data_IF_311368797946
#
_entry.id   IF_311368797946
#
_cell.length_a   1.000
_cell.length_b   1.000
_cell.length_c   1.000
_cell.angle_alpha   90.00
_cell.angle_beta   90.00
_cell.angle_gamma   90.00
#
_symmetry.space_group_name_H-M   'P 1'
#
loop_
_entity.id
_entity.type
_entity.pdbx_description
1 polymer ?
#
# COMPACT_ATOMS: atom_id res chain seq x y z
N UNK A 1 10.18 4.85 -2.50
CA UNK A 1 10.63 6.34 -2.02
C UNK A 1 10.53 7.40 -3.14
N UNK A 2 10.02 8.03 -3.15
CA UNK A 2 9.77 9.61 -4.14
C UNK A 2 10.52 10.64 -2.84
N UNK A 3 12.04 11.08 -2.59
CA UNK A 3 11.62 11.72 -1.49
C UNK A 3 12.09 13.37 -1.84
N UNK A 4 12.15 13.66 -3.20
CA UNK A 4 11.54 15.11 -4.22
C UNK A 4 10.29 15.28 -4.43
N UNK A 5 9.35 14.93 -3.90
CA UNK A 5 8.22 14.66 -4.30
C UNK A 5 7.35 15.73 -2.62
N UNK A 6 6.74 17.27 -3.06
CA UNK A 6 6.12 17.51 -2.03
C UNK A 6 5.04 16.73 -1.53
N UNK A 7 4.61 16.96 -0.39
CA UNK A 7 3.70 15.90 0.04
C UNK A 7 2.71 17.28 1.05
N UNK A 8 1.36 17.50 1.36
CA UNK A 8 0.46 18.12 1.89
C UNK A 8 0.24 16.57 2.72
N UNK A 9 0.37 16.72 4.00
CA UNK A 9 -0.24 16.30 5.01
C UNK A 9 -1.68 16.41 5.13
N UNK A 10 -2.86 15.55 4.59
CA UNK A 10 -4.58 15.63 4.87
C UNK A 10 -4.42 14.79 6.40
N UNK A 11 -3.80 14.19 7.10
CA UNK A 11 -4.27 13.99 8.26
C UNK A 11 -4.46 14.84 9.55
N UNK A 12 -4.66 14.52 10.86
CA UNK A 12 -5.32 15.30 12.14
C UNK A 12 -6.99 15.32 11.87
N UNK A 13 -6.94 16.72 12.19
CA UNK A 13 -8.97 16.81 12.43
C UNK A 13 -9.67 16.85 10.88
N UNK A 14 -10.48 15.93 11.05
CA UNK A 14 -11.78 16.07 10.29
C UNK A 14 -12.96 16.65 10.61
N UNK A 15 -14.14 16.89 9.83
CA UNK A 15 -15.50 17.06 10.39
C UNK A 15 -15.46 15.24 10.02
N UNK A 16 -16.69 14.37 10.86
CA UNK A 16 -17.44 13.68 10.45
C UNK A 16 -18.56 12.99 10.77
N UNK A 17 -19.51 12.67 9.77
CA UNK A 17 -20.65 13.05 9.91
C UNK A 17 -21.69 11.39 9.77
N UNK A 18 -22.67 10.85 10.93
CA UNK A 18 -22.63 9.34 10.54
C UNK A 18 -24.03 9.71 9.92
N UNK A 19 -24.38 9.01 8.49
CA UNK A 19 -25.79 8.99 8.00
C UNK A 19 -26.13 7.64 7.84
N UNK A 20 -27.12 7.31 9.11
CA UNK A 20 -27.50 6.37 9.61
C UNK A 20 -28.74 6.21 8.68
N UNK A 21 -29.61 6.93 7.89
CA UNK A 21 -30.15 7.03 7.02
C UNK A 21 -29.86 6.27 5.50
N UNK A 22 -28.48 6.57 5.30
CA UNK A 22 -27.72 7.08 3.86
C UNK A 22 -28.74 7.89 3.06
N UNK A 23 -28.68 8.82 3.46
CA UNK A 23 -29.34 9.96 2.71
C UNK A 23 -28.93 11.04 2.27
N UNK A 24 -27.05 10.56 2.82
CA UNK A 24 -26.59 12.01 2.73
C UNK A 24 -25.91 12.40 0.89
N UNK A 25 -26.32 10.84 0.31
CA UNK A 25 -25.75 11.49 -1.13
C UNK A 25 -27.26 12.00 -1.86
N UNK A 26 -28.41 11.76 -1.78
CA UNK A 26 -29.16 12.34 -1.95
C UNK A 26 -29.79 14.06 -1.67
N UNK A 27 -29.26 13.81 -0.18
CA UNK A 27 -29.04 15.36 0.06
C UNK A 27 -27.63 16.07 -0.25
N UNK A 28 -26.78 15.59 -1.21
CA UNK A 28 -25.82 16.08 -1.86
C UNK A 28 -25.11 16.78 -0.87
N UNK A 29 -24.54 16.37 0.37
CA UNK A 29 -23.38 16.43 1.43
C UNK A 29 -22.15 16.64 0.79
N UNK A 30 -22.29 15.95 -0.50
CA UNK A 30 -20.59 16.18 -1.29
C UNK A 30 -20.74 17.45 -1.45
N UNK A 31 -21.59 18.42 -1.49
CA UNK A 31 -21.68 19.86 -1.83
C UNK A 31 -21.73 20.85 -0.72
N UNK A 32 -22.76 20.56 0.21
CA UNK A 32 -23.21 21.02 1.02
C UNK A 32 -23.17 20.41 2.54
N UNK A 33 -22.23 19.70 2.92
CA UNK A 33 -22.39 18.52 3.83
C UNK A 33 -23.23 19.58 5.15
N UNK A 34 -23.73 19.23 6.11
CA UNK A 34 -24.79 19.42 7.03
C UNK A 34 -23.61 19.73 8.67
N UNK A 35 -22.61 20.62 8.15
CA UNK A 35 -21.96 20.74 9.49
C UNK A 35 -21.84 21.01 10.62
N UNK A 36 -22.96 21.73 10.96
CA UNK A 36 -24.09 21.88 12.58
C UNK A 36 -24.28 19.83 13.05
N UNK A 37 -24.44 19.20 12.09
CA UNK A 37 -24.80 17.67 12.54
C UNK A 37 -23.55 16.62 12.61
N UNK A 38 -22.11 17.48 12.23
CA UNK A 38 -20.65 17.04 12.34
C UNK A 38 -19.96 16.68 13.60
N UNK A 39 -19.25 15.83 14.31
CA UNK A 39 -18.24 15.85 14.77
C UNK A 39 -17.26 15.97 14.77
N UNK A 40 -15.75 16.45 15.19
CA UNK A 40 -14.67 16.89 14.71
C UNK A 40 -13.75 14.88 15.36
N UNK A 41 -13.47 14.47 14.60
CA UNK A 41 -12.17 13.42 14.86
C UNK A 41 -11.15 13.69 14.05
N UNK A 42 -10.31 12.82 14.95
CA UNK A 42 -8.67 12.53 13.86
C UNK A 42 -8.37 11.28 13.09
N UNK A 43 -7.97 11.69 12.07
CA UNK A 43 -7.26 10.52 11.04
C UNK A 43 -6.29 10.78 11.16
N UNK A 44 -5.44 10.00 11.31
CA UNK A 44 -6.12 8.00 10.63
C UNK A 44 -6.80 7.52 12.05
N UNK A 45 -8.13 6.93 11.46
CA UNK A 45 -8.46 6.41 12.98
C UNK A 45 -8.70 5.16 13.09
N UNK A 46 -7.61 4.72 14.55
CA UNK A 46 -6.60 3.65 14.25
C UNK A 46 -7.72 2.98 16.26
N UNK A 47 -8.58 4.23 16.39
CA UNK A 47 -9.50 3.65 17.37
C UNK A 47 -11.02 3.29 17.00
N UNK A 48 -11.30 2.39 18.13
CA UNK A 48 -12.96 2.04 17.68
C UNK A 48 -13.83 3.17 17.89
N UNK A 49 -14.92 3.65 17.07
CA UNK A 49 -15.84 4.44 17.69
C UNK A 49 -17.05 3.26 17.65
N UNK A 50 -17.15 2.72 18.91
CA UNK A 50 -18.82 2.23 19.09
C UNK A 50 -19.97 2.69 18.56
N UNK A 51 -19.90 3.70 18.89
CA UNK A 51 -21.19 4.65 18.37
C UNK A 51 -21.57 4.35 17.14
N UNK A 52 -20.91 3.92 15.83
CA UNK A 52 -20.97 4.00 14.54
C UNK A 52 -21.63 2.63 14.04
N UNK A 53 -21.88 1.58 15.06
CA UNK A 53 -22.50 0.38 14.92
C UNK A 53 -23.19 0.28 13.51
N UNK A 54 -24.46 1.53 13.95
CA UNK A 54 -25.62 1.32 13.40
C UNK A 54 -25.95 1.86 12.16
N UNK A 55 -24.29 2.89 11.66
CA UNK A 55 -24.63 3.85 10.55
C UNK A 55 -24.27 3.35 9.49
N UNK A 56 -24.58 3.52 8.13
CA UNK A 56 -24.99 2.78 6.97
C UNK A 56 -23.89 3.45 5.63
N UNK A 57 -23.21 4.71 6.56
CA UNK A 57 -22.48 5.13 5.68
C UNK A 57 -21.93 6.31 6.55
N UNK A 58 -21.11 6.69 6.53
CA UNK A 58 -19.68 7.47 6.58
C UNK A 58 -19.27 8.66 6.05
N UNK A 59 -19.55 10.09 6.74
CA UNK A 59 -19.48 11.09 6.01
C UNK A 59 -17.84 11.46 6.26
N UNK A 60 -16.74 11.90 5.97
CA UNK A 60 -15.27 12.86 6.70
C UNK A 60 -15.20 13.88 5.28
N UNK A 61 -14.85 14.67 6.30
CA UNK A 61 -15.02 16.27 5.29
C UNK A 61 -13.54 17.28 6.51
N UNK A 62 -13.24 17.49 4.94
CA UNK A 62 -12.18 18.63 5.06
C UNK A 62 -12.24 19.43 4.37
N UNK A 63 -11.54 20.97 4.33
CA UNK A 63 -11.37 22.07 4.06
C UNK A 63 -9.07 22.20 3.86
N UNK A 64 -9.29 22.22 3.05
CA UNK A 64 -8.14 22.70 3.02
C UNK A 64 -7.34 23.62 2.01
N UNK A 65 -6.63 24.55 2.04
CA UNK A 65 -5.90 25.41 1.33
C UNK A 65 -5.11 25.09 -0.13
N UNK A 66 -4.80 25.61 -1.27
CA UNK A 66 -4.09 25.28 -2.37
C UNK A 66 -3.82 26.66 -2.83
N UNK A 67 -1.96 27.32 -1.91
CA UNK A 67 -1.83 28.40 -2.42
C UNK A 67 -1.64 29.13 -3.49
N UNK A 68 -0.56 28.05 -4.43
CA UNK A 68 -0.19 27.87 -5.48
C UNK A 68 -0.40 26.33 -6.59
N UNK A 69 -1.16 26.59 -7.77
CA UNK A 69 -1.66 26.27 -8.78
C UNK A 69 -0.29 26.42 -9.86
N UNK A 70 0.84 25.30 -10.23
CA UNK A 70 1.32 25.50 -11.37
C UNK A 70 1.30 24.34 -12.72
N UNK A 71 1.44 24.83 -13.91
CA UNK A 71 0.73 24.18 -14.97
C UNK A 71 1.33 22.81 -14.84
N UNK A 72 2.97 22.93 -14.56
CA UNK A 72 3.34 21.64 -14.61
C UNK A 72 3.62 20.51 -13.51
N UNK A 73 3.01 20.52 -12.61
CA UNK A 73 2.86 20.08 -11.43
C UNK A 73 0.90 19.53 -11.33
N UNK A 74 1.37 18.25 -11.32
CA UNK A 74 -0.05 17.27 -10.97
C UNK A 74 0.04 17.00 -9.34
N UNK A 75 -1.29 17.12 -8.61
CA UNK A 75 -2.18 16.46 -7.75
C UNK A 75 -2.53 15.36 -7.67
N UNK A 76 -1.92 14.57 -6.89
CA UNK A 76 -2.62 13.07 -6.64
C UNK A 76 -2.80 12.91 -5.31
N UNK A 77 -4.02 12.47 -4.86
CA UNK A 77 -4.24 12.45 -3.85
C UNK A 77 -4.70 11.03 -3.04
N UNK A 78 -3.76 10.62 -2.35
CA UNK A 78 -3.11 9.75 -1.63
C UNK A 78 -4.15 9.16 -0.77
N UNK A 79 -4.64 7.77 -0.44
CA UNK A 79 -5.46 7.11 0.78
C UNK A 79 -4.93 5.69 0.76
N UNK A 80 -4.04 5.58 2.18
CA UNK A 80 -3.45 4.30 2.03
C UNK A 80 -4.57 3.62 2.72
N UNK A 81 -5.41 3.42 3.57
CA UNK A 81 -6.35 2.45 4.09
C UNK A 81 -7.66 2.80 4.14
N UNK A 82 -8.99 2.44 3.26
CA UNK A 82 -9.97 2.34 3.79
C UNK A 82 -11.07 1.66 4.03
N UNK A 83 -11.75 1.61 5.10
CA UNK A 83 -12.37 0.57 5.48
C UNK A 83 -14.23 0.54 5.06
N UNK A 84 -14.66 0.73 3.94
CA UNK A 84 -14.14 -0.69 3.11
C UNK A 84 -14.40 0.15 1.37
N UNK A 85 -16.09 0.81 1.22
CA UNK A 85 -15.91 1.43 0.19
C UNK A 85 -16.22 2.84 -0.03
N UNK A 86 -14.72 3.60 -0.38
CA UNK A 86 -15.18 5.21 -0.59
C UNK A 86 -15.09 5.58 -1.38
N UNK A 87 -16.22 6.39 -1.60
CA UNK A 87 -16.35 7.53 -2.80
C UNK A 87 -15.90 8.80 -2.49
N UNK A 88 -15.07 9.71 -3.78
CA UNK A 88 -14.60 11.02 -3.19
C UNK A 88 -15.08 11.43 -3.99
N UNK A 89 -15.51 13.01 -3.46
CA UNK A 89 -15.39 14.33 -3.95
C UNK A 89 -14.46 15.67 -3.57
N UNK A 90 -14.23 16.11 -4.65
CA UNK A 90 -13.33 17.24 -4.45
C UNK A 90 -14.01 18.75 -5.07
N UNK A 91 -14.63 19.37 -4.56
CA UNK A 91 -15.17 20.84 -4.67
C UNK A 91 -16.44 20.47 -4.71
N UNK A 92 -17.24 19.11 -4.57
CA UNK A 92 -18.93 18.92 -5.21
C UNK A 92 -18.68 18.06 -6.62
N UNK A 93 -17.66 18.01 -7.14
CA UNK A 93 -17.26 16.95 -8.47
C UNK A 93 -16.64 15.90 -8.24
N UNK A 94 -17.36 14.49 -8.75
CA UNK A 94 -16.55 13.20 -8.26
C UNK A 94 -15.58 12.76 -9.04
N UNK A 95 -14.63 12.35 -8.17
CA UNK A 95 -13.22 12.13 -8.43
C UNK A 95 -13.38 10.59 -9.01
N UNK A 96 -14.06 9.72 -7.74
CA UNK A 96 -13.75 8.45 -8.10
C UNK A 96 -14.19 7.12 -6.93
N UNK A 97 -14.15 5.87 -6.87
CA UNK A 97 -14.62 4.90 -5.95
C UNK A 97 -13.71 3.97 -5.79
N UNK A 98 -13.51 3.57 -4.49
CA UNK A 98 -12.38 2.34 -4.19
C UNK A 98 -13.08 1.55 -3.13
N UNK A 99 -12.67 0.08 -2.96
CA UNK A 99 -12.88 -0.83 -2.12
C UNK A 99 -11.82 -1.85 -2.40
N UNK A 100 -11.39 -1.59 -0.84
CA UNK A 100 -10.56 -2.22 -0.28
C UNK A 100 -10.03 -2.15 0.68
N UNK A 101 -9.86 -2.40 2.00
CA UNK A 101 -9.43 -2.27 3.15
C UNK A 101 -8.01 -1.70 3.40
N UNK A 102 -6.61 -2.70 2.65
CA UNK A 102 -5.60 -3.19 3.51
C UNK A 102 -4.72 -2.65 1.88
N UNK A 103 -4.64 -1.56 1.42
CA UNK A 103 -4.17 -1.50 -0.25
C UNK A 103 -4.32 -0.18 -0.05
N UNK A 104 -3.29 0.65 -0.84
CA UNK A 104 -2.70 2.27 -1.05
C UNK A 104 -3.79 2.44 -2.60
N UNK A 105 -4.50 3.26 -2.41
CA UNK A 105 -4.70 3.90 -4.18
C UNK A 105 -4.61 5.33 -3.86
N UNK A 106 -4.63 6.02 -4.87
CA UNK A 106 -4.74 7.20 -5.23
C UNK A 106 -5.90 8.35 -6.84
N UNK A 107 -5.76 9.09 -6.89
CA UNK A 107 -6.60 9.39 -7.59
C UNK A 107 -5.84 10.86 -7.84
N UNK A 108 -5.43 11.17 -9.25
CA UNK A 108 -5.19 12.30 -9.99
C UNK A 108 -6.17 13.48 -10.21
N UNK A 109 -6.64 14.76 -8.93
CA UNK A 109 -7.22 15.70 -8.71
C UNK A 109 -6.70 16.93 -9.25
N UNK A 110 -5.86 16.97 -10.32
CA UNK A 110 -5.29 18.29 -11.16
C UNK A 110 -6.07 19.09 -11.23
N UNK A 111 -7.13 18.84 -11.93
CA UNK A 111 -8.10 19.27 -12.86
C UNK A 111 -9.27 19.71 -11.82
N UNK A 112 -9.40 19.49 -10.64
CA UNK A 112 -10.71 19.65 -9.72
C UNK A 112 -10.14 20.55 -8.74
N UNK A 113 -9.00 20.82 -8.19
CA UNK A 113 -8.52 21.65 -7.17
C UNK A 113 -8.72 22.91 -8.02
N UNK A 114 -8.35 23.83 -6.91
CA UNK A 114 -8.98 25.37 -7.24
C UNK A 114 -7.91 26.06 -6.18
N UNK A 115 -7.47 27.37 -6.79
CA UNK A 115 -6.38 28.22 -6.00
C UNK A 115 -7.09 28.52 -4.44
N UNK A 116 -6.77 28.44 -3.38
CA UNK A 116 -7.20 28.96 -1.98
C UNK A 116 -8.49 27.45 -2.04
N UNK A 117 -9.26 27.88 -0.94
CA UNK A 117 -9.95 26.71 -0.23
C UNK A 117 -10.59 25.64 -1.49
N UNK A 118 -10.55 24.78 -0.43
CA UNK A 118 -10.69 23.99 -1.36
C UNK A 118 -11.59 22.77 -0.34
N UNK A 119 -12.86 21.87 -0.77
CA UNK A 119 -13.16 20.94 0.09
C UNK A 119 -13.86 20.03 -0.70
N UNK A 120 -12.58 18.55 0.58
CA UNK A 120 -12.64 16.85 0.45
C UNK A 120 -13.90 16.51 0.92
N UNK A 121 -14.54 15.71 0.65
CA UNK A 121 -15.90 15.05 0.64
C UNK A 121 -15.33 13.13 0.73
N UNK A 122 -15.08 12.46 1.56
CA UNK A 122 -15.04 10.84 1.15
C UNK A 122 -16.23 10.11 1.91
N UNK A 123 -17.27 10.17 1.22
CA UNK A 123 -18.21 9.07 2.07
C UNK A 123 -17.74 7.60 1.62
N UNK A 124 -17.60 6.93 3.12
CA UNK A 124 -17.17 5.48 3.58
C UNK A 124 -18.56 4.53 3.77
N UNK A 125 -18.30 3.75 2.58
CA UNK A 125 -19.43 2.48 3.54
C UNK A 125 -18.84 1.23 3.89
N UNK A 126 -19.11 1.06 5.10
CA UNK A 126 -18.39 -0.33 5.58
C UNK A 126 -19.24 -1.65 5.52
N UNK A 127 -18.67 -2.45 5.79
CA UNK A 127 -19.70 -4.12 6.22
C UNK A 127 -20.22 -3.94 7.15
N UNK A 128 -21.66 -3.88 6.84
CA UNK A 128 -22.26 -3.97 8.07
C UNK A 128 -22.46 -5.05 8.55
N UNK A 129 -22.05 -4.93 9.68
CA UNK A 129 -22.73 -5.74 10.72
C UNK A 129 -24.07 -7.16 10.76
N UNK A 130 -25.31 -6.30 10.23
CA UNK A 130 -26.30 -6.98 9.75
C UNK A 130 -26.58 -8.34 8.79
N UNK A 131 -25.02 -8.45 7.78
CA UNK A 131 -25.24 -8.81 6.77
C UNK A 131 -23.77 -9.69 7.04
N UNK A 132 -23.66 -9.93 8.27
CA UNK A 132 -22.49 -10.91 8.85
C UNK A 132 -22.34 -12.03 7.72
N UNK A 133 -23.88 -12.95 7.90
CA UNK A 133 -23.88 -14.31 7.37
C UNK A 133 -23.68 -14.24 5.92
N UNK A 134 -23.46 -13.45 5.21
CA UNK A 134 -22.74 -13.66 3.56
C UNK A 134 -21.32 -13.42 3.51
N UNK A 135 -20.88 -12.73 4.31
CA UNK A 135 -19.57 -11.81 4.15
C UNK A 135 -18.72 -12.33 5.33
N UNK A 136 -18.93 -13.20 6.08
CA UNK A 136 -18.12 -13.88 6.85
C UNK A 136 -17.50 -14.89 6.28
N UNK A 137 -18.32 -15.36 5.36
CA UNK A 137 -17.87 -16.22 3.94
C UNK A 137 -16.98 -15.49 3.05
N UNK A 138 -16.48 -14.07 3.01
CA UNK A 138 -15.33 -13.57 1.92
C UNK A 138 -14.21 -13.08 2.82
N UNK A 139 -14.64 -12.24 4.24
CA UNK A 139 -13.59 -11.31 4.78
C UNK A 139 -13.83 -12.38 6.67
N UNK A 140 -12.45 -12.08 7.34
CA UNK A 140 -12.68 -12.59 8.46
C UNK A 140 -12.53 -11.15 9.37
N UNK A 141 -13.94 -11.12 9.59
CA UNK A 141 -14.42 -9.52 10.06
C UNK A 141 -14.09 -9.75 11.71
N UNK A 142 -13.36 -10.74 12.29
CA UNK A 142 -13.29 -10.71 13.07
C UNK A 142 -12.01 -9.33 13.40
N UNK A 143 -11.06 -9.33 12.03
CA UNK A 143 -10.24 -8.44 12.48
C UNK A 143 -10.46 -7.02 11.80
N UNK A 144 -11.55 -7.02 11.27
CA UNK A 144 -11.88 -5.36 10.25
C UNK A 144 -12.66 -4.96 11.23
N UNK A 145 -12.50 -4.21 12.61
CA UNK A 145 -13.12 -4.01 14.14
C UNK A 145 -13.95 -2.82 13.50
N UNK A 146 -12.90 -1.93 12.95
CA UNK A 146 -13.94 -0.66 12.49
C UNK A 146 -13.52 0.28 11.49
N UNK A 147 -15.07 0.48 11.00
CA UNK A 147 -14.96 1.36 9.86
C UNK A 147 -14.18 2.69 9.37
N UNK A 148 -13.91 3.24 8.37
CA UNK A 148 -13.60 4.26 8.13
C UNK A 148 -12.05 4.64 7.76
N UNK A 149 -11.67 5.80 7.61
CA UNK A 149 -9.73 6.16 7.05
C UNK A 149 -9.05 6.02 8.02
N UNK A 150 -8.21 4.54 7.89
CA UNK A 150 -7.14 4.07 9.37
C UNK A 150 -6.08 3.80 8.50
N UNK A 151 -6.15 4.26 7.39
CA UNK A 151 -4.25 4.74 6.80
C UNK A 151 -4.30 5.99 6.64
N UNK A 152 -3.15 6.86 6.46
CA UNK A 152 -2.28 8.26 5.85
C UNK A 152 -3.61 8.59 4.74
N UNK A 153 -3.62 10.23 4.83
CA UNK A 153 -4.40 10.88 3.64
C UNK A 153 -3.39 12.19 3.28
N UNK A 154 -2.68 11.95 2.35
CA UNK A 154 -2.05 12.93 1.67
C UNK A 154 -2.07 13.34 0.29
N UNK A 155 -2.01 14.77 0.05
CA UNK A 155 -1.79 15.21 -1.69
C UNK A 155 -0.19 15.09 -1.93
N UNK A 156 0.09 14.36 -2.68
CA UNK A 156 1.53 14.44 -3.42
C UNK A 156 1.69 15.04 -4.68
N UNK A 157 2.68 16.00 -4.76
CA UNK A 157 2.93 17.16 -5.47
C UNK A 157 3.89 16.56 -6.56
N UNK A 158 3.71 15.90 -8.25
CA UNK A 158 3.96 15.48 -9.26
C UNK A 158 4.32 15.90 -10.28
N UNK A 159 5.65 16.26 -10.78
CA UNK A 159 5.69 16.97 -12.12
C UNK A 159 4.62 16.38 -13.28
N UNK A 160 4.70 17.14 -14.35
CA UNK A 160 3.81 16.75 -15.32
C UNK A 160 4.06 15.20 -16.30
N UNK A 161 5.33 14.80 -16.21
CA UNK A 161 6.06 13.63 -16.29
C UNK A 161 6.66 13.23 -15.32
N UNK A 162 6.61 11.90 -14.96
CA UNK A 162 6.91 11.49 -13.47
C UNK A 162 7.05 9.75 -13.51
N UNK A 163 7.82 9.07 -12.81
CA UNK A 163 7.72 7.89 -12.39
C UNK A 163 6.92 7.25 -11.71
N UNK A 164 6.01 6.17 -12.18
CA UNK A 164 4.93 6.00 -11.60
C UNK A 164 4.75 4.86 -10.60
N UNK A 165 5.50 3.94 -11.12
CA UNK A 165 6.04 3.10 -10.16
C UNK A 165 7.53 2.49 -11.02
N UNK A 166 8.27 1.64 -10.16
CA UNK A 166 9.19 0.69 -10.44
C UNK A 166 9.34 -0.32 -9.72
N UNK A 167 9.65 -1.63 -10.66
CA UNK A 167 9.54 -3.36 -10.20
C UNK A 167 11.36 -3.58 -10.38
N UNK A 168 11.56 -3.94 -9.18
CA UNK A 168 12.80 -4.50 -9.49
C UNK A 168 13.11 -5.66 -8.88
N UNK A 169 13.13 -6.96 -10.62
CA UNK A 169 13.17 -8.70 -10.36
C UNK A 169 14.74 -8.64 -10.17
N UNK A 170 15.21 -9.62 -8.52
CA UNK A 170 16.11 -9.73 -8.92
C UNK A 170 16.66 -11.53 -9.86
N UNK A 171 17.61 -11.48 -10.60
CA UNK A 171 18.38 -12.93 -11.10
C UNK A 171 19.03 -13.03 -10.91
N UNK A 172 19.68 -13.74 -9.83
CA UNK A 172 20.43 -14.15 -9.17
C UNK A 172 21.90 -14.92 -9.84
N UNK A 173 21.06 -15.64 -10.52
CA UNK A 173 21.72 -16.91 -11.64
C UNK A 173 22.31 -16.52 -12.55
N UNK A 174 21.52 -15.46 -13.40
CA UNK A 174 22.19 -13.99 -14.29
C UNK A 174 22.76 -12.79 -13.86
N UNK A 175 23.18 -13.31 -12.49
CA UNK A 175 23.77 -11.98 -11.88
C UNK A 175 23.59 -10.84 -12.37
N UNK A 176 22.41 -10.14 -12.45
CA UNK A 176 21.81 -8.90 -12.46
C UNK A 176 20.25 -8.63 -12.13
N UNK A 177 19.59 -7.28 -12.24
CA UNK A 177 18.43 -7.10 -11.68
C UNK A 177 17.88 -6.67 -13.20
N UNK A 178 16.40 -6.97 -13.20
CA UNK A 178 15.71 -6.35 -14.65
C UNK A 178 14.81 -5.68 -13.82
N UNK A 179 14.76 -4.47 -13.77
CA UNK A 179 14.07 -3.36 -13.12
C UNK A 179 12.56 -2.97 -14.86
N UNK A 180 11.75 -2.68 -13.83
CA UNK A 180 10.66 -1.94 -15.08
C UNK A 180 10.82 -0.46 -14.30
N UNK A 181 10.85 0.49 -15.36
CA UNK A 181 10.32 1.87 -14.60
C UNK A 181 9.33 2.06 -15.31
N UNK A 182 7.78 2.17 -14.74
CA UNK A 182 6.31 2.88 -15.44
C UNK A 182 6.47 4.35 -15.69
N UNK A 183 6.50 5.07 -16.63
CA UNK A 183 5.93 6.20 -16.33
C UNK A 183 5.28 6.74 -17.54
N UNK A 184 4.94 7.75 -16.90
CA UNK A 184 3.46 8.21 -18.14
C UNK A 184 3.72 8.89 -19.19
N UNK A 185 5.13 9.39 -19.24
CA UNK A 185 5.97 9.91 -20.85
C UNK A 185 7.20 9.08 -20.64
N UNK A 186 6.76 8.96 -22.24
CA UNK A 186 7.95 7.65 -22.49
C UNK A 186 9.50 8.03 -23.28
N UNK A 187 8.91 9.23 -23.62
CA UNK A 187 10.40 10.16 -24.74
C UNK A 187 11.23 10.42 -23.14
N UNK A 188 12.46 9.66 -22.73
CA UNK A 188 13.05 10.14 -21.43
C UNK A 188 14.12 9.44 -21.37
N UNK A 189 15.34 9.90 -20.67
CA UNK A 189 16.65 9.54 -20.01
C UNK A 189 16.30 9.11 -18.59
N UNK A 190 16.34 7.94 -18.31
CA UNK A 190 16.75 7.03 -17.17
C UNK A 190 17.81 6.91 -16.89
N UNK A 191 18.43 7.44 -15.74
CA UNK A 191 19.67 7.32 -14.76
C UNK A 191 19.71 6.52 -13.65
N UNK A 192 19.90 5.14 -13.97
CA UNK A 192 19.84 4.10 -12.94
C UNK A 192 21.59 3.79 -11.86
N UNK A 193 21.30 4.22 -10.84
CA UNK A 193 22.57 3.63 -9.91
C UNK A 193 22.44 3.01 -8.87
N UNK A 194 23.01 2.13 -8.82
CA UNK A 194 23.33 1.46 -7.00
C UNK A 194 24.35 1.60 -6.64
N UNK A 195 24.76 2.33 -5.46
CA UNK A 195 25.96 3.26 -4.88
C UNK A 195 26.37 2.26 -4.24
N UNK A 196 26.40 1.41 -3.51
CA UNK A 196 26.76 0.22 -2.90
C UNK A 196 27.78 -0.58 -3.53
N UNK A 197 27.15 -0.46 -4.60
CA UNK A 197 28.23 -1.61 -6.05
C UNK A 197 28.82 -0.16 -6.68
N UNK A 198 28.75 0.69 -7.00
CA UNK A 198 29.39 1.36 -8.38
C UNK A 198 28.99 1.79 -9.74
N UNK A 199 27.72 1.04 -9.55
CA UNK A 199 27.49 0.79 -10.90
C UNK A 199 26.08 2.01 -11.22
N UNK A 200 26.43 2.51 -12.30
CA UNK A 200 25.75 3.58 -13.05
C UNK A 200 25.45 2.99 -14.93
N UNK A 201 24.11 3.02 -15.11
CA UNK A 201 23.93 3.13 -16.42
C UNK A 201 22.74 3.79 -16.77
N UNK A 202 22.40 4.38 -18.12
CA UNK A 202 21.99 5.37 -18.27
C UNK A 202 21.06 4.49 -19.78
N UNK A 203 19.59 4.53 -19.78
CA UNK A 203 18.70 4.15 -20.79
C UNK A 203 17.30 5.36 -21.16
N UNK A 204 17.07 5.19 -22.62
CA UNK A 204 16.27 6.07 -23.10
C UNK A 204 14.83 4.65 -23.08
N UNK A 205 15.04 3.35 -22.53
CA UNK A 205 13.85 2.21 -22.60
C UNK A 205 13.54 2.37 -21.33
N UNK A 206 12.48 2.45 -20.71
CA UNK A 206 12.02 1.93 -19.34
C UNK A 206 12.12 0.34 -19.38
N UNK A 207 12.78 -0.43 -19.07
CA UNK A 207 12.85 -1.50 -18.83
C UNK A 207 14.67 -1.34 -19.19
N UNK A 208 14.71 -1.76 -17.93
CA UNK A 208 16.42 -1.77 -17.41
C UNK A 208 17.12 -3.10 -17.26
N UNK A 209 18.32 -3.17 -17.75
CA UNK A 209 19.23 -4.62 -17.26
C UNK A 209 20.29 -4.21 -16.87
N UNK A 210 20.80 -4.51 -15.49
CA UNK A 210 21.64 -3.35 -14.85
C UNK A 210 22.89 -5.35 -14.47
N UNK A 211 23.76 -5.45 -14.83
CA UNK A 211 24.41 -6.41 -14.16
C UNK A 211 24.98 -5.86 -12.83
N UNK A 212 25.10 -6.92 -11.99
CA UNK A 212 25.74 -6.67 -10.74
C UNK A 212 26.77 -8.58 -10.67
N UNK A 213 27.79 -8.25 -10.93
CA UNK A 213 28.84 -9.61 -11.09
C UNK A 213 29.13 -9.96 -9.88
N UNK A 214 29.62 -8.56 -8.81
CA UNK A 214 29.92 -8.98 -7.34
C UNK A 214 28.76 -8.78 -5.96
N UNK A 215 27.71 -9.54 -5.98
CA UNK A 215 26.73 -8.87 -4.81
C UNK A 215 26.68 -9.87 -3.78
N UNK A 216 26.14 -9.89 -2.30
CA UNK A 216 25.81 -10.56 -1.73
C UNK A 216 24.54 -10.84 -1.63
N UNK A 217 23.68 -11.93 -2.01
CA UNK A 217 22.19 -12.23 -1.30
C UNK A 217 21.91 -12.12 -0.19
N UNK A 218 20.18 -11.38 -0.29
CA UNK A 218 19.27 -11.28 0.42
C UNK A 218 18.84 -12.73 1.19
N UNK A 219 18.92 -13.01 2.55
CA UNK A 219 18.73 -14.34 3.36
C UNK A 219 18.47 -13.85 4.96
N UNK A 220 17.59 -14.47 5.70
CA UNK A 220 17.59 -14.69 6.84
C UNK A 220 18.61 -14.59 7.69
N UNK A 221 19.77 -14.95 6.98
CA UNK A 221 21.33 -15.07 7.70
C UNK A 221 21.74 -13.64 7.65
N UNK A 222 21.52 -13.27 6.23
CA UNK A 222 22.52 -12.19 5.89
C UNK A 222 21.45 -11.70 4.97
N UNK A 223 20.60 -10.13 5.66
CA UNK A 223 20.11 -9.65 4.99
C UNK A 223 20.84 -8.14 4.27
N UNK A 224 21.28 -8.65 3.18
CA UNK A 224 21.90 -7.42 2.57
C UNK A 224 20.73 -6.65 1.60
N UNK A 225 20.66 -5.26 2.10
CA UNK A 225 20.05 -4.60 1.07
C UNK A 225 20.94 -3.54 0.38
N UNK A 226 20.23 -3.47 -0.93
CA UNK A 226 21.07 -2.53 -2.01
C UNK A 226 19.72 -1.58 -2.41
N UNK A 227 20.43 -0.26 -2.56
CA UNK A 227 19.48 0.89 -3.03
C UNK A 227 19.42 1.14 -4.77
N UNK A 228 18.62 1.05 -5.46
CA UNK A 228 18.53 1.79 -6.44
C UNK A 228 17.78 2.77 -6.58
N UNK A 229 18.43 3.92 -7.21
CA UNK A 229 18.49 4.98 -7.57
C UNK A 229 17.64 5.23 -8.85
N UNK A 230 16.77 5.57 -9.05
CA UNK A 230 16.48 6.44 -10.51
C UNK A 230 15.94 7.50 -10.61
N UNK A 231 16.96 8.24 -11.47
CA UNK A 231 17.02 9.75 -12.18
C UNK A 231 15.97 9.62 -13.41
N UNK A 232 14.52 10.22 -13.84
CA UNK A 232 13.79 10.54 -14.48
C UNK A 232 14.20 12.02 -15.17
N UNK A 233 14.89 11.99 -16.33
CA UNK A 233 14.58 13.38 -16.75
C UNK A 233 14.10 13.57 -18.51
N UNK A 234 13.18 14.22 -18.53
CA UNK A 234 12.56 14.37 -19.85
C UNK A 234 13.08 16.13 -20.57
N UNK A 235 12.28 16.80 -21.64
CA UNK A 235 12.79 18.13 -21.87
C UNK A 235 12.91 19.14 -20.87
N UNK A 236 11.70 18.54 -20.07
CA UNK A 236 10.64 19.70 -19.48
C UNK A 236 10.60 19.46 -18.06
N UNK A 237 10.85 18.01 -17.40
CA UNK A 237 10.76 17.65 -15.98
C UNK A 237 11.56 16.51 -15.70
N UNK A 238 11.58 16.93 -14.56
CA UNK A 238 12.64 15.73 -13.56
C UNK A 238 12.04 15.43 -12.47
N UNK A 239 12.79 13.72 -12.16
CA UNK A 239 11.79 12.87 -11.26
C UNK A 239 13.10 11.74 -10.51
N UNK A 240 12.74 11.74 -9.50
CA UNK A 240 13.79 10.68 -8.97
C UNK A 240 13.20 10.45 -7.99
N UNK A 241 13.81 8.62 -7.85
CA UNK A 241 12.93 7.55 -6.92
C UNK A 241 14.32 6.94 -6.06
N UNK A 242 13.89 6.33 -5.02
CA UNK A 242 14.83 5.82 -4.18
C UNK A 242 13.54 4.10 -3.70
N UNK A 243 14.20 2.60 -4.27
CA UNK A 243 13.87 1.28 -4.06
C UNK A 243 14.75 0.58 -3.55
N UNK A 244 15.10 0.36 -1.99
CA UNK A 244 15.23 -0.78 -1.25
C UNK A 244 15.53 -2.31 -2.15
N UNK A 245 15.95 -2.67 -2.42
CA UNK A 245 15.57 -4.57 -2.82
C UNK A 245 16.88 -5.41 -2.50
N UNK A 246 16.17 -6.47 -1.97
CA UNK A 246 17.50 -7.65 -1.96
C UNK A 246 17.57 -9.03 -3.09
N UNK A 247 19.14 -9.17 -2.98
CA UNK A 247 19.42 -9.81 -4.10
C UNK A 247 19.11 -11.97 -3.75
N UNK A 248 17.73 -11.99 -4.07
CA UNK A 248 17.17 -13.32 -3.52
C UNK A 248 16.62 -14.02 -4.46
N UNK A 249 16.69 -15.14 -4.64
CA UNK A 249 15.70 -16.74 -5.10
C UNK A 249 15.24 -16.84 -3.65
N UNK A 250 13.95 -17.51 -4.22
CA UNK A 250 12.88 -18.25 -3.71
C UNK A 250 11.65 -19.09 -4.43
N UNK A 251 12.11 -20.34 -4.18
CA UNK A 251 11.27 -21.31 -5.28
C UNK A 251 10.45 -22.39 -4.06
N UNK A 252 9.80 -23.03 -4.76
CA UNK A 252 9.51 -24.56 -4.14
C UNK A 252 9.93 -25.79 -5.61
N UNK A 253 10.41 -26.87 -5.06
CA UNK A 253 11.06 -27.93 -5.86
C UNK A 253 11.13 -29.15 -4.87
N UNK A 254 10.76 -30.30 -5.90
CA UNK A 254 10.57 -31.58 -4.76
C UNK A 254 9.78 -31.54 -3.33
N UNK A 255 8.62 -30.82 -3.14
CA UNK A 255 8.18 -30.14 -2.04
C UNK A 255 8.68 -29.78 -0.82
N UNK A 256 10.03 -28.96 -1.34
CA UNK A 256 10.81 -28.42 -0.37
C UNK A 256 11.20 -27.11 -0.96
N UNK A 257 11.35 -26.21 -0.12
CA UNK A 257 12.02 -24.44 -0.08
C UNK A 257 12.64 -24.75 -0.44
N UNK A 258 13.34 -24.00 -1.08
CA UNK A 258 14.41 -23.42 -1.88
C UNK A 258 15.02 -21.86 -1.88
N UNK A 259 15.68 -21.49 -0.78
CA UNK A 259 16.41 -20.30 -0.70
C UNK A 259 17.83 -19.83 -1.42
N UNK A 260 17.65 -19.00 -2.24
CA UNK A 260 18.86 -19.34 -3.20
C UNK A 260 20.02 -20.58 -3.87
N UNK A 261 19.03 -21.39 -4.05
CA UNK A 261 19.19 -22.89 -4.73
C UNK A 261 19.68 -23.28 -3.75
N UNK A 262 18.91 -23.18 -2.81
CA UNK A 262 19.89 -23.83 -1.56
C UNK A 262 18.50 -24.82 -0.87
N UNK A 263 18.20 -26.02 -0.28
CA UNK A 263 17.07 -26.41 0.44
C UNK A 263 17.06 -25.73 1.93
N UNK A 264 15.88 -25.34 1.84
CA UNK A 264 15.77 -24.22 3.20
C UNK A 264 14.90 -24.95 4.00
N UNK A 265 15.07 -25.20 5.26
CA UNK A 265 14.23 -25.54 6.16
C UNK A 265 13.11 -24.69 6.79
N UNK A 266 12.75 -24.25 6.81
CA UNK A 266 11.61 -22.78 7.28
C UNK A 266 10.83 -22.92 8.54
N UNK A 267 11.32 -22.63 9.43
CA UNK A 267 10.88 -21.97 10.82
C UNK A 267 10.02 -21.01 11.27
N UNK A 268 8.59 -20.96 11.02
CA UNK A 268 8.07 -19.52 10.79
C UNK A 268 6.98 -19.57 12.14
N UNK A 269 6.82 -18.70 12.42
CA UNK A 269 5.61 -17.64 13.93
C UNK A 269 5.09 -17.48 13.25
N UNK A 270 3.23 -17.49 13.96
CA UNK A 270 2.46 -17.11 13.62
C UNK A 270 2.64 -15.44 14.19
N UNK A 271 2.39 -14.63 13.19
CA UNK A 271 2.15 -13.12 13.87
C UNK A 271 1.04 -12.24 13.23
N UNK A 272 0.75 -11.93 14.49
CA UNK A 272 -0.65 -11.17 14.71
C UNK A 272 -0.81 -10.15 14.94
N UNK A 273 -1.79 -9.19 14.42
CA UNK A 273 -1.49 -7.71 14.61
C UNK A 273 -2.57 -7.10 14.67
N UNK A 274 -3.30 -6.31 15.18
CA UNK A 274 -4.46 -5.43 15.23
C UNK A 274 -4.24 -4.09 14.50
N UNK A 275 -5.20 -3.08 14.34
CA UNK A 275 -5.16 -2.01 13.23
C UNK A 275 -4.94 -1.09 14.82
N UNK A 276 -5.73 -1.13 16.09
CA UNK A 276 -5.24 -0.25 17.14
C UNK A 276 -4.05 -0.76 18.06
N UNK A 277 -3.55 -1.40 17.65
CA UNK A 277 -1.95 -1.95 18.09
C UNK A 277 -0.62 -0.54 17.42
N UNK A 278 -1.09 -0.61 16.24
CA UNK A 278 -0.16 0.46 15.60
C UNK A 278 0.44 1.88 15.82
N UNK A 279 -0.34 2.16 16.57
CA UNK A 279 0.03 3.19 17.68
C UNK A 279 0.56 3.22 18.56
N UNK A 280 1.01 2.03 19.41
CA UNK A 280 1.37 1.57 20.51
C UNK A 280 2.68 1.84 20.39
N UNK A 281 3.41 1.42 22.06
CA UNK A 281 4.91 1.40 21.61
C UNK A 281 5.56 0.44 21.05
N UNK A 282 4.97 -0.41 21.40
CA UNK A 282 5.62 -1.98 21.06
C UNK A 282 5.03 -2.17 18.93
N UNK A 283 4.37 -1.30 18.34
CA UNK A 283 4.57 -1.69 17.39
C UNK A 283 5.16 -0.11 16.68
N UNK A 284 5.75 0.61 17.23
CA UNK A 284 7.26 1.73 16.95
C UNK A 284 8.20 0.91 16.00
N UNK A 285 9.00 1.41 15.49
CA UNK A 285 9.64 0.92 14.66
C UNK A 285 11.12 -0.12 15.54
N UNK A 286 11.86 0.67 16.73
CA UNK A 286 12.70 -0.07 17.07
C UNK A 286 12.53 -1.22 18.27
N UNK A 287 11.05 -1.03 18.97
CA UNK A 287 10.58 -2.27 19.42
C UNK A 287 10.10 -3.75 18.15
N UNK A 288 9.55 -3.63 17.36
CA UNK A 288 9.51 -4.18 16.30
C UNK A 288 10.76 -5.28 15.75
N UNK A 289 12.11 -4.21 15.32
CA UNK A 289 13.32 -4.64 15.09
C UNK A 289 13.96 -5.45 16.02
N UNK A 290 13.67 -5.06 17.20
CA UNK A 290 14.28 -5.86 18.69
C UNK A 290 13.26 -7.12 18.23
N UNK A 291 11.74 -7.29 17.90
CA UNK A 291 11.47 -8.24 18.31
C UNK A 291 11.80 -9.32 16.90
N UNK A 292 11.70 -9.08 15.81
CA UNK A 292 12.04 -9.86 14.94
C UNK A 292 13.93 -10.00 15.23
N UNK A 293 14.52 -9.33 15.51
CA UNK A 293 16.33 -9.71 15.90
C UNK A 293 16.07 -10.85 16.83
N UNK A 294 14.91 -10.40 17.59
CA UNK A 294 14.93 -11.60 18.80
C UNK A 294 14.69 -13.30 18.34
N UNK A 295 13.62 -12.75 17.19
CA UNK A 295 13.36 -13.68 16.67
C UNK A 295 14.02 -14.75 15.51
N UNK A 296 14.78 -14.16 14.93
CA UNK A 296 15.94 -14.46 14.10
C UNK A 296 16.84 -15.51 15.10
N UNK A 297 17.34 -14.41 16.59
CA UNK A 297 18.02 -15.44 17.48
C UNK A 297 18.06 -16.66 17.25
N UNK A 298 16.46 -16.38 18.12
CA UNK A 298 15.66 -18.09 18.63
C UNK A 298 15.21 -19.21 17.21
N UNK A 299 16.08 -18.58 16.16
CA UNK A 299 15.62 -19.10 14.88
C UNK A 299 14.47 -19.94 14.12
N UNK A 300 14.00 -18.66 14.23
CA UNK A 300 12.66 -18.56 13.00
C UNK A 300 12.69 -17.47 12.37
N UNK A 301 12.46 -18.04 11.05
CA UNK A 301 13.14 -17.77 9.82
C UNK A 301 11.43 -16.61 8.91
N UNK A 302 10.49 -17.26 9.23
CA UNK A 302 9.44 -16.65 8.78
C UNK A 302 8.30 -16.34 9.85
N UNK A 303 7.74 -15.04 9.20
CA UNK A 303 6.10 -14.84 9.91
C UNK A 303 5.61 -15.38 9.13
N UNK A 304 4.39 -15.61 9.34
CA UNK A 304 3.01 -16.23 9.26
C UNK A 304 1.83 -15.18 9.88
N UNK A 305 1.61 -14.32 8.57
CA UNK A 305 -0.15 -13.05 9.16
C UNK A 305 -0.99 -13.67 8.53
N UNK A 306 -1.81 -14.25 8.82
CA UNK A 306 -3.42 -14.38 8.43
C UNK A 306 -4.51 -13.44 8.05
N UNK A 307 -5.10 -13.23 7.00
CA UNK A 307 -6.18 -12.47 7.26
C UNK A 307 -6.49 -11.40 6.60
N UNK A 308 -5.15 -10.64 6.73
CA UNK A 308 -4.71 -9.46 6.26
C UNK A 308 -3.53 -9.27 5.77
N UNK A 309 -3.42 -8.42 4.83
CA UNK A 309 -1.70 -7.72 4.74
C UNK A 309 -0.74 -7.19 6.09
N UNK A 310 0.40 -7.37 5.87
CA UNK A 310 0.78 -6.16 6.67
C UNK A 310 1.39 -5.45 6.08
N UNK A 311 1.26 -4.45 7.76
CA UNK A 311 1.58 -2.46 7.12
C UNK A 311 2.92 -2.98 6.90
N UNK A 312 3.15 -1.58 5.80
CA UNK A 312 4.74 -1.30 4.78
C UNK A 312 5.59 -0.96 5.74
N UNK A 313 5.51 -0.65 6.94
CA UNK A 313 6.68 -0.44 8.38
C UNK A 313 6.84 -2.03 9.08
N UNK A 314 6.11 -3.19 9.05
CA UNK A 314 6.43 -4.33 9.30
C UNK A 314 7.23 -5.17 8.12
N UNK A 315 6.70 -5.20 6.70
CA UNK A 315 7.65 -5.73 5.81
C UNK A 315 9.17 -4.85 5.75
N UNK A 316 9.28 -3.90 5.65
CA UNK A 316 10.23 -3.24 5.52
C UNK A 316 11.15 -3.25 6.88
N UNK A 317 10.66 -3.66 8.05
CA UNK A 317 11.86 -3.99 9.14
C UNK A 317 12.23 -5.40 8.92
N UNK A 318 11.13 -6.47 8.22
CA UNK A 318 11.61 -7.84 7.79
C UNK A 318 12.70 -7.20 7.05
N UNK A 319 12.33 -6.95 6.02
CA UNK A 319 13.66 -6.66 4.96
C UNK A 319 15.35 -6.01 5.60
N UNK A 320 15.02 -5.44 6.70
CA UNK A 320 15.91 -5.54 7.22
C UNK A 320 17.02 -5.90 8.32
N UNK A 321 15.75 -6.86 8.83
CA UNK A 321 16.24 -7.65 9.97
C UNK A 321 16.05 -9.49 9.48
N UNK A 322 16.31 -9.56 8.37
CA UNK A 322 16.03 -10.89 7.89
C UNK A 322 15.00 -11.90 8.05
N UNK A 323 13.78 -11.49 8.75
CA UNK A 323 12.56 -12.47 8.52
C UNK A 323 11.83 -12.36 7.46
N UNK A 324 11.19 -13.63 6.95
CA UNK A 324 10.65 -14.33 5.91
C UNK A 324 9.37 -13.51 6.24
N UNK A 325 8.09 -13.49 4.86
CA UNK A 325 7.06 -12.82 5.17
C UNK A 325 6.37 -13.79 4.04
N UNK A 326 5.51 -14.87 4.31
CA UNK A 326 4.29 -15.14 4.34
C UNK A 326 3.01 -14.27 4.97
N UNK A 327 1.78 -14.09 3.35
CA UNK A 327 0.59 -13.70 4.16
C UNK A 327 -0.71 -13.75 3.52
N UNK A 328 -1.77 -13.77 4.03
CA UNK A 328 -3.41 -13.85 2.76
C UNK A 328 -3.85 -12.79 2.71
N UNK A 329 -4.27 -12.71 1.45
CA UNK A 329 -4.90 -11.36 1.22
C UNK A 329 -6.30 -11.09 2.38
N UNK A 330 -6.87 -10.17 2.39
CA UNK A 330 -7.83 -10.13 3.23
C UNK A 330 -8.90 -10.89 2.92
N UNK A 331 -9.10 -10.79 1.68
CA UNK A 331 -10.23 -11.93 1.19
C UNK A 331 -10.13 -13.33 1.09
N UNK A 332 -11.34 -13.99 1.75
CA UNK A 332 -10.73 -15.68 2.17
C UNK A 332 -11.70 -17.03 1.64
N UNK A 333 -12.74 -16.40 1.76
CA UNK A 333 -13.85 -17.81 1.88
C UNK A 333 -14.90 -18.11 0.72
N UNK A 334 -15.57 -17.18 -0.13
CA UNK A 334 -15.89 -17.11 -1.33
C UNK A 334 -15.90 -16.30 -2.41
N UNK A 335 -15.19 -16.66 -3.23
CA UNK A 335 -14.66 -15.91 -5.19
C UNK A 335 -15.62 -16.59 -6.10
N UNK A 336 -16.92 -17.58 -5.88
CA UNK A 336 -17.79 -17.99 -6.47
C UNK A 336 -18.27 -16.84 -7.58
N UNK A 337 -19.22 -15.58 -6.82
CA UNK A 337 -19.43 -14.52 -7.21
C UNK A 337 -18.21 -13.98 -8.31
N UNK A 338 -18.97 -13.34 -9.37
CA UNK A 338 -17.78 -12.40 -10.39
C UNK A 338 -17.11 -10.75 -9.47
N UNK A 339 -17.88 -10.45 -8.50
CA UNK A 339 -17.96 -9.32 -7.98
C UNK A 339 -16.86 -9.63 -7.32
N UNK A 340 -16.87 -10.93 -6.62
CA UNK A 340 -15.65 -10.85 -5.27
C UNK A 340 -14.22 -11.30 -5.73
N UNK A 341 -14.35 -11.54 -7.23
CA UNK A 341 -13.05 -12.26 -8.13
C UNK A 341 -12.49 -11.09 -8.37
N UNK A 342 -13.07 -10.34 -8.86
CA UNK A 342 -12.94 -8.56 -9.17
C UNK A 342 -12.51 -7.77 -7.93
N UNK A 343 -12.83 -7.97 -7.01
CA UNK A 343 -12.56 -7.46 -5.69
C UNK A 343 -10.82 -8.39 -5.10
N UNK A 344 -10.86 -9.56 -4.99
CA UNK A 344 -9.69 -10.40 -4.57
C UNK A 344 -8.50 -10.05 -5.84
N UNK A 345 -9.08 -9.72 -6.69
CA UNK A 345 -8.08 -9.82 -8.32
C UNK A 345 -7.23 -8.02 -7.76
N UNK A 346 -8.14 -6.84 -7.51
CA UNK A 346 -7.69 -5.75 -7.38
C UNK A 346 -6.91 -5.60 -6.00
N UNK A 347 -7.34 -6.11 -5.25
CA UNK A 347 -6.56 -6.27 -3.60
C UNK A 347 -4.64 -7.05 -4.24
N UNK A 348 -4.97 -8.06 -4.76
CA UNK A 348 -3.35 -8.61 -5.20
C UNK A 348 -2.73 -8.09 -6.14
N UNK A 349 -3.40 -7.31 -6.94
CA UNK A 349 -2.42 -6.64 -7.88
C UNK A 349 -1.94 -5.15 -7.49
N UNK A 350 -2.71 -4.38 -6.37
CA UNK A 350 -2.60 -3.29 -5.43
C UNK A 350 -1.30 -4.31 -4.36
N UNK A 351 -1.26 -5.59 -3.66
CA UNK A 351 -0.07 -5.63 -2.74
C UNK A 351 0.57 -6.11 -3.68
N UNK A 352 0.62 -6.59 -4.81
CA UNK A 352 1.93 -6.62 -5.36
C UNK A 352 2.52 -5.38 -6.00
N UNK A 353 1.94 -4.29 -6.86
CA UNK A 353 2.27 -3.31 -6.85
C UNK A 353 3.00 -3.01 -5.69
N UNK A 354 2.48 -2.90 -4.43
CA UNK A 354 3.24 -1.94 -3.37
C UNK A 354 4.40 -2.79 -2.39
N UNK A 355 4.14 -4.03 -2.65
CA UNK A 355 5.40 -4.79 -2.06
C UNK A 355 6.30 -6.12 -2.64
N UNK A 356 6.19 -6.14 -3.93
CA UNK A 356 6.95 -6.52 -4.90
C UNK A 356 8.45 -6.32 -4.58
N UNK A 357 8.96 -5.13 -4.22
CA UNK A 357 10.76 -4.87 -4.01
C UNK A 357 10.87 -5.62 -2.80
N UNK A 358 9.94 -5.92 -2.03
CA UNK A 358 10.59 -5.86 -0.46
C UNK A 358 11.21 -7.47 -0.45
N UNK A 359 12.62 -7.89 0.13
CA UNK A 359 12.82 -9.66 -0.52
C UNK A 359 12.53 -10.28 0.39
N UNK A 360 11.93 -9.73 2.26
CA UNK A 360 11.81 -10.74 2.95
C UNK A 360 9.69 -10.97 2.61
N UNK A 361 9.04 -10.35 1.44
CA UNK A 361 7.47 -10.95 0.89
C UNK A 361 8.36 -12.20 0.10
N UNK A 362 8.22 -13.02 0.53
CA UNK A 362 8.31 -14.23 -0.15
C UNK A 362 7.43 -15.43 -0.55
N UNK A 363 5.90 -15.30 0.00
CA UNK A 363 5.03 -15.94 -0.69
C UNK A 363 3.68 -15.25 -0.15
N UNK A 364 2.62 -15.07 -0.88
CA UNK A 364 0.90 -14.94 -1.16
C UNK A 364 0.24 -16.01 -0.97
N UNK A 365 -0.53 -16.49 0.57
CA UNK A 365 -1.08 -17.65 0.32
C UNK A 365 -2.90 -16.98 0.12
N UNK A 366 -3.63 -17.65 -0.61
CA UNK A 366 -4.90 -17.99 -0.56
C UNK A 366 -5.42 -18.76 -0.32
N UNK A 367 -6.24 -18.24 0.61
CA UNK A 367 -7.57 -20.17 1.37
C UNK A 367 -8.62 -19.73 0.18
N UNK A 368 -8.98 -20.70 0.50
CA UNK A 368 -10.63 -21.01 -0.83
C UNK A 368 -11.01 -20.67 -2.38
N UNK A 369 -9.43 -20.85 -2.63
CA UNK A 369 -9.94 -20.59 -4.28
C UNK A 369 -10.46 -21.48 -5.07
N UNK A 370 -11.50 -20.87 -5.60
CA UNK A 370 -11.83 -21.93 -6.67
C UNK A 370 -11.12 -23.16 -7.13
N UNK A 371 -11.19 -23.90 -7.94
CA UNK A 371 -9.77 -24.47 -8.80
C UNK A 371 -9.82 -23.94 -9.84
N UNK A 372 -10.28 -22.57 -10.69
CA UNK A 372 -10.44 -22.30 -11.76
C UNK A 372 -10.11 -20.31 -11.51
N UNK A 373 -9.71 -20.63 -9.81
CA UNK A 373 -9.19 -18.77 -9.57
C UNK A 373 -7.80 -19.28 -10.26
N UNK A 374 -7.21 -18.79 -11.62
CA UNK A 374 -5.77 -18.75 -12.07
C UNK A 374 -5.64 -17.18 -12.12
N UNK A 375 -5.14 -16.70 -10.96
CA UNK A 375 -4.45 -15.77 -10.44
C UNK A 375 -2.71 -15.91 -11.59
#
# INVERSE_FOLDING_TARGET
>A
MFPNRQKLNMNGVWLFIPDHENKGEESQWYLNPPIDKGVEISLPLIEPIYEITDSTSLWFIKEFDIENLQDDILLLLHLQNVNFKSVVWLNGQYIGVHEGAFTKFHFNITRYVQKGKNLLVIKVSPFSWQNLSKFTTIYDLSWVQFPGIWGEIYIEFVPRYYIQNIQVKPDIRGKRIVTNVYVNYKDCILRAKIPELNIEIKSKKPKLIIQMEDFETWSPSSPKLYTLQIEYTTQTSTDFAIIPFGMRDFSINDNQFILNFKPSFVRAFYFDWNIKDLNTSSYSEDPLREFFSKLRKDNFDLIFSYGRPLPERIIRICDETGVMVAQTPSIQHDTNSKKWRELAQIEIDELLNNYINNPSFVWMWFEYTSKNFNI
#
